data_IF_561496775495
#
_entry.id   IF_561496775495
#
_cell.length_a   1.000
_cell.length_b   1.000
_cell.length_c   1.000
_cell.angle_alpha   90.00
_cell.angle_beta   90.00
_cell.angle_gamma   90.00
#
_symmetry.space_group_name_H-M   'P 1'
#
loop_
_entity.id
_entity.type
_entity.pdbx_description
1 polymer ?
#
# COMPACT_ATOMS: atom_id res chain seq x y z
N UNK A 1 43.05 -20.29 14.00
CA UNK A 1 42.00 -19.77 12.86
C UNK A 1 40.54 -18.63 13.29
N UNK A 2 40.89 -17.40 13.67
CA UNK A 2 39.52 -16.95 14.28
C UNK A 2 39.18 -16.41 13.25
N UNK A 3 37.52 -16.24 13.36
CA UNK A 3 37.06 -15.31 12.32
C UNK A 3 35.92 -15.20 13.15
N UNK A 4 35.49 -13.76 13.36
CA UNK A 4 34.60 -13.15 14.49
C UNK A 4 33.52 -12.65 13.03
N UNK A 5 32.42 -12.76 13.08
CA UNK A 5 31.37 -12.08 12.35
C UNK A 5 30.36 -11.69 13.66
N UNK A 6 30.07 -10.23 13.69
CA UNK A 6 28.94 -9.82 14.48
C UNK A 6 27.97 -9.87 13.84
N UNK A 7 26.44 -10.71 14.12
CA UNK A 7 25.04 -9.43 13.17
C UNK A 7 25.05 -7.98 13.34
N UNK A 8 24.15 -7.73 12.23
CA UNK A 8 23.47 -6.88 12.81
C UNK A 8 21.63 -7.26 12.13
N UNK A 9 20.95 -7.33 13.19
CA UNK A 9 19.70 -7.63 12.34
C UNK A 9 19.21 -6.24 12.17
N UNK A 10 18.58 -6.10 11.40
CA UNK A 10 16.84 -5.06 11.18
C UNK A 10 15.99 -5.35 11.15
N UNK A 11 15.55 -5.07 12.41
CA UNK A 11 13.96 -5.10 12.42
C UNK A 11 13.60 -3.91 12.19
N UNK A 12 12.33 -3.68 11.04
CA UNK A 12 11.06 -2.96 10.60
C UNK A 12 9.94 -3.24 11.93
N UNK A 13 9.97 -2.24 12.72
CA UNK A 13 9.02 -1.98 13.90
C UNK A 13 7.83 -1.58 13.25
N UNK A 14 7.09 -2.06 12.67
CA UNK A 14 6.00 -1.67 12.46
C UNK A 14 4.78 -1.58 13.51
N UNK A 15 4.55 -0.18 14.73
CA UNK A 15 3.86 -0.19 15.31
C UNK A 15 2.18 -0.29 14.82
N UNK A 16 1.16 -1.48 14.53
CA UNK A 16 0.09 -0.92 14.32
C UNK A 16 -1.20 -0.28 15.18
N UNK A 17 -2.00 0.56 14.29
CA UNK A 17 -3.34 1.51 14.48
C UNK A 17 -4.38 0.73 14.18
N UNK A 18 -5.01 -0.68 14.95
CA UNK A 18 -6.74 -1.44 14.80
C UNK A 18 -7.20 -0.27 15.10
N UNK A 19 -8.05 0.41 13.65
CA UNK A 19 -9.41 1.09 14.05
C UNK A 19 -10.23 0.14 14.00
N UNK A 20 -10.94 -0.07 15.41
CA UNK A 20 -12.35 -0.32 15.70
C UNK A 20 -13.20 0.57 14.73
N UNK A 21 -14.17 -0.25 14.15
CA UNK A 21 -15.22 0.00 13.55
C UNK A 21 -16.68 0.79 14.88
N UNK A 22 -17.20 1.77 14.32
CA UNK A 22 -18.57 1.87 15.06
C UNK A 22 -19.61 1.65 15.12
N UNK A 23 -20.45 0.55 14.99
CA UNK A 23 -21.60 -0.10 15.18
C UNK A 23 -22.84 1.29 15.09
N UNK A 24 -23.35 1.54 14.35
CA UNK A 24 -24.73 2.78 14.46
C UNK A 24 -25.77 1.71 15.63
N UNK A 25 -26.23 2.43 16.79
CA UNK A 25 -27.25 2.32 17.27
C UNK A 25 -27.86 3.78 18.26
N UNK A 26 -28.87 4.27 17.84
CA UNK A 26 -29.47 5.61 18.32
C UNK A 26 -30.17 5.70 19.69
N UNK A 27 -30.37 6.88 20.25
CA UNK A 27 -30.72 7.14 20.99
C UNK A 27 -30.96 7.14 22.50
N UNK A 28 -31.04 8.09 23.28
CA UNK A 28 -31.34 8.80 24.01
C UNK A 28 -30.55 9.23 25.65
N UNK A 29 -30.62 10.08 26.04
CA UNK A 29 -30.33 11.09 27.33
C UNK A 29 -29.36 11.20 28.10
N UNK A 30 -28.86 12.55 27.90
CA UNK A 30 -28.20 13.40 29.23
C UNK A 30 -29.05 13.96 30.02
N UNK A 31 -28.35 14.41 31.43
CA UNK A 31 -27.12 14.88 31.50
C UNK A 31 -27.66 14.63 33.65
N UNK A 32 -26.26 14.77 33.83
CA UNK A 32 -25.63 15.72 35.20
C UNK A 32 -24.40 15.63 35.58
N UNK A 33 -23.95 16.59 35.94
CA UNK A 33 -22.28 16.49 36.67
C UNK A 33 -21.96 16.43 37.86
N UNK A 34 -20.32 16.13 38.05
CA UNK A 34 -20.04 15.93 39.23
C UNK A 34 -17.94 16.74 38.64
N UNK A 35 -18.24 17.40 39.49
CA UNK A 35 -16.55 18.42 39.61
C UNK A 35 -15.56 18.03 39.99
N UNK A 36 -14.67 17.76 40.35
CA UNK A 36 -13.18 18.14 41.15
C UNK A 36 -12.75 16.78 41.67
N UNK A 37 -11.36 16.59 41.44
CA UNK A 37 -10.10 17.39 41.28
C UNK A 37 -8.69 17.10 40.56
N UNK A 38 -8.01 17.77 40.13
CA UNK A 38 -6.45 17.90 39.54
C UNK A 38 -5.97 16.27 40.19
N UNK A 39 -5.33 15.52 39.12
CA UNK A 39 -4.35 14.81 38.78
C UNK A 39 -3.57 14.75 37.43
N UNK A 40 -2.42 15.75 37.44
CA UNK A 40 -1.63 15.69 36.17
C UNK A 40 -1.65 15.19 35.01
N UNK A 41 -1.81 16.22 33.94
CA UNK A 41 -1.10 16.32 33.00
C UNK A 41 0.24 16.15 32.66
N UNK A 42 0.53 14.56 32.53
CA UNK A 42 1.54 14.18 32.19
C UNK A 42 1.45 14.08 30.20
N UNK A 43 1.56 15.21 29.63
CA UNK A 43 1.87 15.76 28.34
C UNK A 43 3.10 15.10 28.75
N UNK A 44 3.66 14.19 27.88
CA UNK A 44 4.53 13.68 27.51
C UNK A 44 5.42 14.86 26.19
N UNK A 45 6.57 14.80 26.40
CA UNK A 45 6.37 16.03 25.16
C UNK A 45 6.87 15.45 24.05
N UNK A 46 5.91 15.63 23.01
CA UNK A 46 5.86 15.00 21.71
C UNK A 46 6.76 16.05 20.47
N UNK A 47 8.08 15.18 21.05
CA UNK A 47 9.15 15.59 20.11
C UNK A 47 8.48 15.66 18.61
N UNK A 48 8.26 17.13 18.63
CA UNK A 48 8.18 17.28 17.05
C UNK A 48 9.58 17.64 16.61
N UNK A 49 9.76 16.21 16.47
CA UNK A 49 11.06 15.91 15.35
C UNK A 49 10.27 16.81 13.86
N UNK A 50 11.19 17.96 13.56
CA UNK A 50 10.80 18.13 12.60
C UNK A 50 11.45 17.42 11.65
N UNK A 51 10.41 16.97 10.62
CA UNK A 51 10.63 15.89 9.37
C UNK A 51 11.18 16.95 8.07
N UNK A 52 12.42 16.70 8.26
CA UNK A 52 13.47 17.64 7.33
C UNK A 52 13.58 16.38 6.29
N UNK A 53 13.90 17.08 5.19
CA UNK A 53 13.83 16.21 3.91
C UNK A 53 15.01 16.40 3.56
N UNK A 54 15.99 15.66 3.57
CA UNK A 54 17.67 15.73 3.29
C UNK A 54 17.95 16.06 1.62
N UNK A 55 18.53 16.91 0.81
CA UNK A 55 18.54 17.56 -0.40
C UNK A 55 18.76 16.51 -1.35
N UNK A 56 20.08 15.74 -1.02
CA UNK A 56 20.09 14.24 -1.47
C UNK A 56 19.19 12.93 -1.73
N UNK A 57 18.70 13.22 -0.78
CA UNK A 57 17.49 12.12 -0.66
C UNK A 57 16.55 12.54 -1.16
N UNK A 58 16.02 13.48 -0.83
CA UNK A 58 15.23 14.59 -1.84
C UNK A 58 15.04 14.20 -3.87
N UNK A 59 16.77 14.59 -3.73
CA UNK A 59 16.92 14.29 -5.45
C UNK A 59 16.69 12.89 -5.73
N UNK A 60 17.41 12.43 -4.93
CA UNK A 60 17.06 10.67 -5.41
C UNK A 60 15.51 10.23 -5.28
N UNK A 61 14.76 10.74 -4.26
CA UNK A 61 13.20 10.23 -4.73
C UNK A 61 12.89 11.01 -6.07
N UNK A 62 12.89 11.92 -6.08
CA UNK A 62 12.90 12.74 -7.69
C UNK A 62 13.48 11.91 -8.70
N UNK A 63 14.77 11.56 -9.00
CA UNK A 63 15.09 10.40 -9.97
C UNK A 63 14.75 9.50 -10.37
N UNK A 64 14.14 8.77 -8.98
CA UNK A 64 13.41 7.73 -9.22
C UNK A 64 12.00 7.55 -9.58
N UNK A 65 11.07 8.48 -9.11
CA UNK A 65 9.99 8.89 -9.60
C UNK A 65 9.93 9.32 -10.55
N UNK A 66 10.51 10.09 -11.40
CA UNK A 66 10.77 10.44 -12.81
C UNK A 66 11.00 9.06 -13.43
N UNK A 67 12.24 8.35 -13.16
CA UNK A 67 12.39 7.13 -13.72
C UNK A 67 11.04 6.23 -13.79
N UNK A 68 10.39 6.27 -13.13
CA UNK A 68 8.73 5.82 -13.07
C UNK A 68 7.46 6.13 -13.82
N UNK A 69 7.54 7.61 -13.71
CA UNK A 69 7.08 8.61 -14.48
C UNK A 69 7.02 7.85 -16.16
N UNK A 70 8.25 8.04 -16.58
CA UNK A 70 8.26 7.71 -17.65
C UNK A 70 8.31 6.53 -18.56
N UNK A 71 8.25 5.64 -17.71
CA UNK A 71 7.72 4.49 -18.14
C UNK A 71 7.13 3.72 -18.88
N UNK A 72 6.31 3.69 -19.92
CA UNK A 72 5.81 2.95 -20.88
C UNK A 72 4.67 1.97 -20.71
N UNK A 73 5.60 0.71 -20.19
CA UNK A 73 5.29 -0.26 -19.62
C UNK A 73 6.31 -1.37 -19.45
N UNK A 74 5.67 -2.17 -18.39
CA UNK A 74 6.67 -2.86 -17.25
C UNK A 74 5.64 -4.23 -17.41
N UNK A 75 6.88 -5.61 -17.00
CA UNK A 75 5.78 -6.60 -15.74
C UNK A 75 6.97 -7.04 -14.82
N UNK A 76 6.21 -7.00 -13.86
CA UNK A 76 6.97 -7.77 -13.03
C UNK A 76 6.26 -8.70 -11.93
N UNK A 77 6.84 -9.52 -11.34
CA UNK A 77 6.41 -10.83 -10.49
C UNK A 77 6.20 -10.34 -9.07
N UNK A 78 5.41 -10.07 -8.63
CA UNK A 78 5.39 -9.93 -6.99
C UNK A 78 4.91 -11.37 -6.40
N UNK A 79 5.88 -11.47 -4.91
CA UNK A 79 5.39 -12.73 -4.24
C UNK A 79 4.75 -11.95 -3.04
N UNK A 80 3.93 -12.43 -2.46
CA UNK A 80 3.11 -11.63 -1.20
C UNK A 80 3.08 -13.11 0.00
N UNK A 81 3.46 -13.28 0.84
CA UNK A 81 3.22 -13.79 1.83
C UNK A 81 2.07 -13.43 2.83
N UNK A 82 1.13 -14.44 3.43
CA UNK A 82 0.34 -13.94 4.12
C UNK A 82 -0.32 -14.28 5.34
N UNK A 83 -0.69 -13.81 6.26
CA UNK A 83 -1.35 -15.09 7.29
C UNK A 83 -2.67 -14.80 7.54
N UNK A 84 -3.92 -15.47 7.88
CA UNK A 84 -5.05 -15.79 8.15
C UNK A 84 -5.33 -17.11 8.94
N UNK A 85 -5.36 -16.11 10.37
CA UNK A 85 -5.19 -16.61 11.46
C UNK A 85 -3.76 -17.67 11.53
N UNK A 86 -4.03 -18.46 12.07
CA UNK A 86 -2.40 -19.77 11.77
C UNK A 86 -1.78 -20.14 11.10
N UNK A 87 -2.85 -19.70 9.65
CA UNK A 87 -2.49 -20.06 7.91
C UNK A 87 -1.55 -19.29 7.23
N UNK A 88 -0.72 -19.27 6.85
CA UNK A 88 0.26 -18.70 6.21
C UNK A 88 0.06 -18.90 4.53
N UNK A 89 -0.47 -18.45 3.68
CA UNK A 89 -0.34 -18.68 2.67
C UNK A 89 0.61 -17.78 1.67
N UNK A 90 0.91 -18.23 0.58
CA UNK A 90 1.85 -17.28 -0.86
C UNK A 90 1.18 -17.41 -1.74
N UNK A 91 1.27 -16.06 -2.34
CA UNK A 91 0.32 -15.78 -3.37
C UNK A 91 1.26 -14.73 -4.45
N UNK A 92 0.89 -15.28 -5.60
CA UNK A 92 2.29 -14.81 -6.88
C UNK A 92 1.23 -13.81 -7.52
N UNK A 93 1.86 -13.10 -7.65
CA UNK A 93 0.65 -11.76 -8.72
C UNK A 93 1.74 -11.87 -10.07
N UNK A 94 1.80 -12.14 -11.31
CA UNK A 94 1.91 -11.54 -12.49
C UNK A 94 0.97 -10.74 -13.29
N UNK A 95 2.19 -9.43 -12.99
CA UNK A 95 1.59 -7.74 -13.27
C UNK A 95 2.07 -7.35 -14.09
N UNK A 96 1.33 -6.99 -15.43
CA UNK A 96 2.04 -6.64 -16.67
C UNK A 96 1.62 -5.29 -17.15
N UNK A 97 1.89 -4.10 -17.48
CA UNK A 97 1.17 -3.06 -17.40
C UNK A 97 1.84 -2.33 -18.76
N UNK A 98 0.69 -1.34 -19.60
CA UNK A 98 1.27 -0.27 -20.61
C UNK A 98 0.24 1.32 -20.02
N UNK A 99 1.03 2.18 -19.55
CA UNK A 99 0.57 3.26 -19.50
C UNK A 99 -0.34 3.53 -20.67
N UNK A 100 -1.94 4.72 -20.80
CA UNK A 100 -1.97 5.13 -19.13
C UNK A 100 -3.39 4.03 -18.84
N UNK A 101 -3.40 2.83 -19.81
CA UNK A 101 -4.66 2.42 -19.21
C UNK A 101 -4.61 0.57 -19.65
N UNK A 102 -3.81 -0.01 -19.67
CA UNK A 102 -3.63 -1.25 -19.56
C UNK A 102 -2.60 -1.74 -18.52
N UNK A 103 -3.58 -3.09 -18.03
CA UNK A 103 -3.13 -3.96 -16.96
C UNK A 103 -3.60 -5.14 -17.16
N UNK A 104 -2.81 -6.01 -17.12
CA UNK A 104 -2.98 -7.47 -17.04
C UNK A 104 -2.38 -8.34 -15.13
N UNK A 105 -3.38 -8.75 -14.79
CA UNK A 105 -2.42 -9.39 -13.41
C UNK A 105 -3.31 -10.88 -13.38
N UNK A 106 -2.26 -11.59 -13.26
CA UNK A 106 -2.74 -13.05 -12.87
C UNK A 106 -2.30 -13.41 -11.68
N UNK A 107 -3.01 -14.04 -10.76
CA UNK A 107 -3.13 -14.25 -9.04
C UNK A 107 -2.74 -16.00 -9.11
N UNK A 108 -1.82 -16.61 -8.57
CA UNK A 108 -1.87 -17.66 -8.24
C UNK A 108 -1.22 -17.76 -7.02
N UNK A 109 -2.14 -18.88 -6.02
CA UNK A 109 -1.57 -19.72 -4.36
C UNK A 109 -2.44 -18.59 -3.96
N UNK A 110 -2.27 -18.07 -3.07
CA UNK A 110 -2.57 -17.44 -1.30
C UNK A 110 -3.83 -18.19 -0.87
N UNK A 111 -4.61 -17.43 -0.50
CA UNK A 111 -6.27 -17.98 -0.42
C UNK A 111 -7.19 -18.80 -1.37
N UNK A 112 -7.35 -20.04 -1.44
CA UNK A 112 -7.99 -20.61 -2.11
C UNK A 112 -9.46 -19.60 -2.86
N UNK A 113 -10.00 -19.05 -2.46
CA UNK A 113 -11.14 -18.04 -3.04
C UNK A 113 -10.35 -17.25 -4.17
N UNK A 114 -8.59 -17.19 -4.17
CA UNK A 114 -8.29 -15.66 -5.16
C UNK A 114 -7.51 -17.04 -6.05
N UNK A 115 -7.01 -18.14 -5.70
CA UNK A 115 -6.15 -18.78 -6.25
C UNK A 115 -6.75 -19.21 -8.29
N UNK A 116 -5.82 -18.62 -9.37
CA UNK A 116 -6.25 -18.38 -10.51
C UNK A 116 -7.15 -17.00 -10.82
N UNK A 117 -7.19 -16.14 -10.17
CA UNK A 117 -7.87 -14.91 -10.02
C UNK A 117 -7.26 -14.22 -10.99
N UNK A 118 -8.14 -13.57 -11.96
CA UNK A 118 -7.30 -12.42 -13.06
C UNK A 118 -8.02 -10.81 -13.10
N UNK A 119 -7.06 -10.11 -13.00
CA UNK A 119 -7.44 -8.71 -13.95
C UNK A 119 -7.13 -8.26 -15.03
N UNK A 120 -7.61 -8.06 -15.95
CA UNK A 120 -7.50 -7.17 -17.12
C UNK A 120 -8.19 -6.21 -17.89
N UNK A 121 -7.45 -5.28 -17.64
CA UNK A 121 -7.97 -3.57 -18.73
C UNK A 121 -7.14 -3.77 -20.12
N UNK A 122 -7.64 -3.57 -21.16
CA UNK A 122 -6.90 -3.68 -22.34
C UNK A 122 -7.19 -1.78 -22.79
N UNK A 123 -8.03 -1.35 -22.57
CA UNK A 123 -7.68 -0.08 -22.56
C UNK A 123 -8.81 0.59 -23.02
N UNK A 124 -10.14 -0.27 -23.39
CA UNK A 124 -11.65 -0.46 -23.85
C UNK A 124 -12.43 -0.80 -22.98
N UNK A 125 -12.29 -1.83 -22.30
CA UNK A 125 -12.60 -2.79 -21.38
C UNK A 125 -11.90 -3.11 -19.46
N UNK A 126 -12.30 -3.66 -18.68
CA UNK A 126 -11.83 -3.86 -17.59
C UNK A 126 -12.87 -5.29 -17.49
N UNK A 127 -11.62 -6.63 -17.24
CA UNK A 127 -12.11 -8.12 -17.05
C UNK A 127 -11.91 -8.69 -16.00
N UNK A 128 -12.88 -8.80 -14.90
CA UNK A 128 -12.14 -9.71 -13.98
C UNK A 128 -12.99 -10.96 -13.77
N UNK A 129 -12.03 -11.68 -13.14
CA UNK A 129 -12.25 -13.23 -13.15
C UNK A 129 -12.13 -13.46 -11.64
N UNK A 130 -13.17 -14.05 -10.66
CA UNK A 130 -12.64 -14.52 -9.55
C UNK A 130 -13.25 -15.92 -9.48
N UNK A 131 -12.43 -16.70 -9.10
CA UNK A 131 -12.48 -18.15 -8.80
C UNK A 131 -14.24 -18.66 -7.98
N UNK A 132 -14.24 -17.38 -7.02
CA UNK A 132 -15.68 -17.96 -6.34
C UNK A 132 -16.71 -17.41 -6.95
N UNK A 133 -16.38 -15.85 -8.06
CA UNK A 133 -17.71 -14.94 -8.27
C UNK A 133 -18.10 -14.81 -9.52
N UNK A 134 -16.76 -15.74 -10.04
CA UNK A 134 -16.54 -16.26 -11.39
C UNK A 134 -16.25 -14.53 -12.56
N UNK A 135 -17.00 -14.68 -13.60
CA UNK A 135 -16.38 -13.16 -14.60
C UNK A 135 -17.57 -12.57 -14.60
N UNK A 136 -16.78 -10.70 -14.54
CA UNK A 136 -17.51 -9.16 -15.08
C UNK A 136 -16.74 -8.54 -15.55
N UNK A 137 -17.26 -7.98 -16.20
CA UNK A 137 -16.54 -7.03 -17.47
C UNK A 137 -17.16 -5.22 -17.32
N UNK A 138 -16.69 -4.02 -17.56
CA UNK A 138 -16.67 -3.32 -17.07
C UNK A 138 -16.27 -1.86 -18.26
N UNK A 139 -16.53 -1.06 -18.84
CA UNK A 139 -15.63 -0.05 -19.38
C UNK A 139 -14.29 0.05 -18.30
N UNK A 140 -13.67 0.43 -19.46
CA UNK A 140 -11.79 0.31 -18.83
C UNK A 140 -12.17 1.81 -18.06
N UNK A 141 -11.46 2.17 -17.25
CA UNK A 141 -10.86 3.20 -16.45
C UNK A 141 -10.12 3.87 -17.60
N UNK A 142 -10.00 5.51 -17.08
CA UNK A 142 -9.01 6.40 -18.24
C UNK A 142 -7.57 6.37 -17.90
N UNK A 143 -7.45 5.99 -16.86
CA UNK A 143 -6.21 5.99 -16.01
C UNK A 143 -5.84 4.42 -14.47
N UNK A 144 -4.93 4.66 -14.25
CA UNK A 144 -4.54 3.52 -12.96
C UNK A 144 -5.24 4.08 -11.40
N UNK A 145 -5.55 5.63 -11.61
CA UNK A 145 -5.75 6.06 -10.21
C UNK A 145 -7.32 5.77 -10.16
N UNK A 146 -8.32 6.44 -10.78
CA UNK A 146 -9.57 5.21 -11.22
C UNK A 146 -9.69 4.13 -11.29
N UNK A 147 -8.34 3.44 -11.26
CA UNK A 147 -8.63 1.32 -11.21
C UNK A 147 -8.22 0.71 -10.09
N UNK A 148 -7.60 1.82 -9.22
CA UNK A 148 -7.09 1.33 -7.84
C UNK A 148 -8.31 1.72 -7.18
N UNK A 149 -9.06 2.43 -7.19
CA UNK A 149 -10.07 2.86 -6.37
C UNK A 149 -11.50 2.10 -6.71
N UNK A 150 -11.69 1.33 -7.00
CA UNK A 150 -13.21 0.45 -8.10
C UNK A 150 -12.69 -0.36 -7.54
N UNK A 151 -13.90 -0.70 -7.03
CA UNK A 151 -14.01 -1.52 -5.80
C UNK A 151 -13.91 -3.12 -6.27
N UNK A 152 -14.32 -3.56 -7.35
CA UNK A 152 -15.03 -4.58 -8.06
C UNK A 152 -13.30 -5.00 -8.09
N UNK A 153 -12.41 -4.50 -8.93
CA UNK A 153 -10.65 -4.59 -9.47
C UNK A 153 -10.45 -4.64 -7.62
N UNK A 154 -10.20 -4.34 -6.63
CA UNK A 154 -9.61 -4.00 -5.23
C UNK A 154 -10.07 -5.75 -5.07
N UNK A 155 -11.71 -6.19 -4.71
CA UNK A 155 -11.79 -7.18 -4.60
C UNK A 155 -11.32 -8.41 -5.36
N UNK A 156 -11.33 -8.59 -6.82
CA UNK A 156 -10.46 -9.62 -7.88
C UNK A 156 -9.12 -9.41 -7.39
N UNK A 157 -8.30 -8.83 -6.80
CA UNK A 157 -7.11 -8.62 -6.72
C UNK A 157 -6.80 -8.52 -5.59
N UNK A 158 -7.82 -9.41 -4.70
CA UNK A 158 -7.91 -9.65 -3.04
C UNK A 158 -6.73 -8.92 -2.42
N UNK A 159 -7.24 -6.77 -2.98
CA UNK A 159 -6.83 -6.02 -2.32
C UNK A 159 -5.20 -6.22 -2.41
N UNK A 160 -4.46 -6.80 -3.15
CA UNK A 160 -2.91 -6.82 -3.22
C UNK A 160 -2.74 -5.55 -3.78
N UNK A 161 -3.31 -4.53 -4.49
CA UNK A 161 -3.04 -3.58 -4.89
C UNK A 161 -3.70 -2.17 -4.29
N UNK A 162 -4.28 -2.51 -3.21
CA UNK A 162 -4.68 -1.42 -1.95
C UNK A 162 -4.24 -0.69 -0.95
N UNK A 163 -3.34 0.20 -1.08
CA UNK A 163 -3.26 1.07 -0.14
C UNK A 163 -1.94 1.24 1.12
N UNK A 164 -0.87 0.26 0.36
CA UNK A 164 0.71 0.22 0.50
C UNK A 164 1.54 -0.37 -0.03
N UNK A 165 1.30 -0.17 -0.93
CA UNK A 165 2.68 -0.66 -2.40
C UNK A 165 3.34 0.25 -3.11
N UNK A 166 4.63 -0.51 -3.54
CA UNK A 166 5.29 0.22 -4.36
C UNK A 166 4.61 0.43 -5.70
N UNK A 167 3.89 -0.51 -5.90
CA UNK A 167 3.02 -0.80 -7.33
C UNK A 167 2.21 0.01 -7.64
N UNK A 168 1.37 1.12 -6.59
CA UNK A 168 0.34 1.55 -6.41
C UNK A 168 1.14 3.26 -6.88
N UNK A 169 2.08 3.42 -6.17
CA UNK A 169 3.38 4.47 -6.55
C UNK A 169 3.73 4.46 -8.06
N UNK A 170 4.01 3.61 -8.57
CA UNK A 170 4.48 2.93 -9.91
C UNK A 170 3.50 3.42 -11.00
N UNK A 171 2.19 3.34 -10.66
CA UNK A 171 1.24 3.23 -11.63
C UNK A 171 0.71 4.65 -11.84
N UNK A 172 1.04 5.85 -10.33
CA UNK A 172 0.75 6.75 -10.98
C UNK A 172 1.40 7.92 -11.96
N UNK A 173 0.60 9.27 -12.14
CA UNK A 173 1.58 10.20 -13.42
C UNK A 173 2.59 10.43 -12.36
N UNK A 174 2.07 10.78 -11.63
CA UNK A 174 2.90 11.75 -10.38
C UNK A 174 3.30 10.85 -9.37
N UNK A 175 4.33 9.92 -9.05
CA UNK A 175 5.01 9.43 -8.30
C UNK A 175 5.82 9.93 -7.14
N UNK A 176 6.53 11.02 -7.21
CA UNK A 176 6.73 11.47 -6.14
C UNK A 176 5.72 12.16 -5.16
N UNK A 177 4.89 12.93 -6.05
CA UNK A 177 3.86 13.38 -5.45
C UNK A 177 2.52 12.49 -4.20
N UNK A 178 2.74 11.28 -5.06
CA UNK A 178 2.08 10.26 -4.85
C UNK A 178 2.14 9.85 -3.26
N UNK A 179 3.70 9.54 -3.11
CA UNK A 179 4.08 8.96 -1.85
C UNK A 179 4.31 10.37 -0.69
N UNK A 180 4.57 10.74 -1.47
CA UNK A 180 4.52 12.18 0.09
C UNK A 180 3.53 12.64 0.67
N UNK A 181 2.22 12.36 -0.41
CA UNK A 181 1.11 12.60 0.09
C UNK A 181 -0.01 11.74 0.70
N UNK A 182 0.03 10.44 -0.21
CA UNK A 182 -0.39 9.07 0.07
C UNK A 182 0.42 8.32 1.44
N UNK A 183 1.75 8.79 1.80
CA UNK A 183 2.43 7.47 2.46
C UNK A 183 2.84 8.47 3.62
N UNK A 184 2.59 9.87 3.57
CA UNK A 184 2.68 10.83 4.10
C UNK A 184 4.22 10.89 4.21
N UNK A 185 5.19 10.74 3.23
CA UNK A 185 6.32 10.76 3.85
C UNK A 185 7.19 12.19 3.55
N UNK A 186 7.50 12.99 4.73
CA UNK A 186 7.28 14.12 4.70
C UNK A 186 9.18 14.61 5.37
N UNK A 187 10.15 13.40 5.42
CA UNK A 187 11.34 13.78 5.99
C UNK A 187 12.10 12.38 5.14
N UNK A 188 13.10 12.62 4.94
CA UNK A 188 14.22 11.15 5.16
C UNK A 188 15.32 11.41 5.09
N UNK A 189 16.19 11.00 5.60
CA UNK A 189 17.48 11.04 5.62
C UNK A 189 18.75 9.72 4.75
N UNK A 190 19.72 10.70 4.57
CA UNK A 190 20.57 9.77 3.28
C UNK A 190 20.93 8.45 4.34
N UNK A 191 21.25 7.67 4.29
CA UNK A 191 21.57 6.30 5.78
C UNK A 191 22.53 5.67 4.57
N UNK A 192 23.82 5.89 4.46
CA UNK A 192 25.05 5.07 4.40
C UNK A 192 26.01 6.17 3.36
N UNK A 193 27.54 6.08 4.16
CA UNK A 193 28.39 6.81 2.80
C UNK A 193 28.16 6.28 1.87
N UNK A 194 28.58 7.20 0.85
CA UNK A 194 28.69 6.55 -0.70
C UNK A 194 30.43 6.54 -0.82
N UNK A 195 30.53 5.44 -1.76
CA UNK A 195 31.93 4.57 -1.59
C UNK A 195 32.43 5.38 -2.80
#
# INVERSE_FOLDING_TARGET
MKIHAPALALGLSLLGNVALMPAFADTAAAPAPVSSDAAAKETSPELKVELKMDAKADAILHKVSDFYAGLKSFATTMEREGKNGKESHKATYKVSVEKPNKISIEISGGAKRFDGGQAKMNGEKLFLYNPVFGYVSSPATSNYEDLIRDHEFQFATAFALHGQNLLEALLTENPYDFMQNHYGIKGAELVGEEK
#
